data_IF_514845083523
#
_entry.id   IF_514845083523
#
_cell.length_a   1.000
_cell.length_b   1.000
_cell.length_c   1.000
_cell.angle_alpha   90.00
_cell.angle_beta   90.00
_cell.angle_gamma   90.00
#
_symmetry.space_group_name_H-M   'P 1'
#
loop_
_entity.id
_entity.type
_entity.pdbx_description
1 polymer ?
#
# COMPACT_ATOMS: atom_id res chain seq x y z
N UNK A 1 -3.66 -28.61 -16.42
CA UNK A 1 -3.25 -27.62 -15.46
C UNK A 1 -2.65 -26.71 -15.83
N UNK A 2 -3.35 -25.45 -15.36
CA UNK A 2 -2.33 -24.48 -15.92
C UNK A 2 -1.79 -24.19 -14.67
N UNK A 3 -0.05 -24.10 -14.91
CA UNK A 3 0.57 -23.25 -13.67
C UNK A 3 0.58 -22.23 -13.06
N UNK A 4 0.42 -21.99 -12.04
CA UNK A 4 -0.44 -20.37 -12.17
C UNK A 4 1.27 -20.10 -11.51
N UNK A 5 1.51 -18.88 -12.51
CA UNK A 5 3.04 -17.79 -12.01
C UNK A 5 2.86 -17.88 -10.78
N UNK A 6 4.18 -18.26 -10.14
CA UNK A 6 4.65 -18.23 -8.46
C UNK A 6 5.13 -16.61 -8.79
N UNK A 7 4.40 -15.59 -8.65
CA UNK A 7 5.16 -14.36 -8.47
C UNK A 7 5.30 -14.52 -7.34
N UNK A 8 7.05 -14.12 -7.16
CA UNK A 8 7.61 -13.38 -5.87
C UNK A 8 7.12 -12.39 -5.51
N UNK A 9 6.93 -12.72 -4.03
CA UNK A 9 6.15 -11.18 -3.82
C UNK A 9 7.76 -10.31 -3.45
N UNK A 10 8.50 -10.68 -3.31
CA UNK A 10 10.48 -9.83 -3.11
C UNK A 10 10.44 -9.10 -3.83
N UNK A 11 9.81 -9.86 -5.31
CA UNK A 11 10.10 -8.89 -6.79
C UNK A 11 9.26 -7.65 -6.54
N UNK A 12 7.86 -7.93 -6.35
CA UNK A 12 7.02 -6.95 -6.04
C UNK A 12 7.36 -5.86 -4.91
N UNK A 13 7.64 -6.29 -3.65
CA UNK A 13 8.28 -5.45 -2.71
C UNK A 13 9.65 -4.33 -3.75
N UNK A 14 10.46 -5.37 -3.98
CA UNK A 14 11.52 -4.27 -4.33
C UNK A 14 11.74 -3.55 -5.65
N UNK A 15 10.34 -3.36 -6.91
CA UNK A 15 9.82 -3.01 -7.45
C UNK A 15 9.30 -1.51 -6.64
N UNK A 16 8.51 -1.93 -6.07
CA UNK A 16 7.68 -0.90 -4.87
C UNK A 16 8.81 0.16 -4.46
N UNK A 17 9.84 -1.05 -3.65
CA UNK A 17 10.55 0.25 -3.15
C UNK A 17 11.86 1.12 -4.04
N UNK A 18 12.01 0.14 -5.50
CA UNK A 18 12.60 1.78 -6.37
C UNK A 18 11.72 3.14 -6.59
N UNK A 19 10.39 2.68 -6.81
CA UNK A 19 9.50 3.86 -6.68
C UNK A 19 9.17 4.28 -5.69
N UNK A 20 9.38 4.14 -4.45
CA UNK A 20 9.28 4.91 -3.43
C UNK A 20 10.49 5.39 -3.10
N UNK A 21 11.55 4.94 -3.11
CA UNK A 21 13.23 5.81 -3.03
C UNK A 21 13.01 6.66 -4.23
N UNK A 22 12.45 6.95 -5.80
CA UNK A 22 12.42 7.52 -6.54
C UNK A 22 11.72 9.15 -5.98
N UNK A 23 11.40 8.75 -5.30
CA UNK A 23 10.42 10.11 -4.47
C UNK A 23 10.91 10.87 -3.32
N UNK A 24 11.54 9.64 -2.92
CA UNK A 24 12.75 10.42 -1.81
C UNK A 24 13.83 11.10 -1.92
N UNK A 25 14.45 10.92 -3.25
CA UNK A 25 15.24 11.47 -4.10
C UNK A 25 14.73 12.63 -4.89
N UNK A 26 13.67 13.00 -4.95
CA UNK A 26 13.14 14.54 -5.54
C UNK A 26 13.28 15.76 -4.60
N UNK A 27 13.68 15.15 -3.28
CA UNK A 27 14.10 16.36 -1.86
C UNK A 27 13.16 15.33 -1.00
N UNK A 28 13.25 16.82 0.04
CA UNK A 28 13.15 15.79 1.39
C UNK A 28 11.53 16.23 1.66
N UNK A 29 10.91 15.70 2.54
CA UNK A 29 9.58 15.68 2.57
C UNK A 29 8.82 17.30 3.02
N UNK A 30 8.06 16.94 2.34
CA UNK A 30 7.19 18.24 1.55
C UNK A 30 7.57 19.57 0.65
N UNK A 31 8.44 19.06 0.06
CA UNK A 31 9.31 19.69 -0.92
C UNK A 31 8.92 18.79 -2.11
N UNK A 32 8.27 17.87 -2.71
CA UNK A 32 7.53 17.49 -3.25
C UNK A 32 6.17 17.56 -3.66
N UNK A 33 5.64 18.04 -4.83
CA UNK A 33 4.51 18.61 -5.15
C UNK A 33 3.46 17.15 -4.77
N UNK A 34 2.26 17.24 -3.42
CA UNK A 34 1.58 16.21 -3.22
C UNK A 34 0.90 15.71 -4.62
N UNK A 35 0.58 16.32 -5.87
CA UNK A 35 0.60 15.60 -7.28
C UNK A 35 1.16 14.98 -7.37
N UNK A 36 2.52 14.86 -7.30
CA UNK A 36 3.62 13.82 -8.19
C UNK A 36 3.43 13.09 -6.86
N UNK A 37 3.75 13.16 -5.55
CA UNK A 37 3.98 11.73 -4.60
C UNK A 37 2.31 11.08 -4.83
N UNK A 38 1.37 11.62 -4.95
CA UNK A 38 -0.01 10.85 -4.96
C UNK A 38 0.13 10.16 -6.44
N UNK A 39 0.77 10.65 -8.12
CA UNK A 39 0.79 10.15 -9.40
C UNK A 39 1.72 8.87 -9.00
N UNK A 40 3.19 8.90 -8.41
CA UNK A 40 4.02 7.86 -8.11
C UNK A 40 3.33 6.60 -7.34
N UNK A 41 2.91 7.02 -6.10
CA UNK A 41 2.12 6.26 -4.88
C UNK A 41 0.66 5.07 -5.74
N UNK A 42 0.29 6.10 -6.71
CA UNK A 42 -0.83 5.08 -7.44
C UNK A 42 -0.15 4.36 -8.39
N UNK A 43 1.13 4.36 -8.75
CA UNK A 43 1.80 3.34 -9.89
C UNK A 43 2.36 1.86 -8.59
N UNK A 44 2.61 2.53 -7.59
CA UNK A 44 2.64 0.91 -6.22
C UNK A 44 1.19 0.83 -6.20
N UNK A 45 0.61 1.23 -5.84
CA UNK A 45 -1.18 0.58 -5.89
C UNK A 45 -1.31 -0.46 -7.14
N UNK A 46 -1.08 0.11 -8.11
CA UNK A 46 -1.12 -0.76 -9.31
C UNK A 46 -0.21 -1.97 -9.12
N UNK A 47 0.95 -1.95 -8.32
CA UNK A 47 2.52 -3.31 -8.55
C UNK A 47 1.23 -4.18 -7.65
N UNK A 48 0.70 -3.38 -6.36
CA UNK A 48 -0.23 -4.29 -5.26
C UNK A 48 -1.24 -5.13 -6.00
N UNK A 49 -2.04 -4.10 -6.91
CA UNK A 49 -2.75 -5.13 -7.28
C UNK A 49 -2.49 -5.84 -8.76
N UNK A 50 -1.59 -6.03 -9.00
CA UNK A 50 -0.95 -7.11 -9.90
C UNK A 50 -0.52 -8.16 -9.06
N UNK A 51 0.09 -8.05 -7.81
CA UNK A 51 0.50 -8.82 -6.82
C UNK A 51 -0.74 -9.53 -5.65
N UNK A 52 -1.67 -8.94 -6.01
CA UNK A 52 -2.89 -9.44 -5.10
C UNK A 52 -4.02 -9.04 -6.47
N UNK A 53 -4.13 -9.88 -7.11
CA UNK A 53 -5.29 -10.04 -7.91
C UNK A 53 -6.52 -9.83 -7.65
N UNK A 54 -6.84 -10.31 -6.38
CA UNK A 54 -8.06 -10.62 -6.30
C UNK A 54 -8.74 -9.05 -5.44
N UNK A 55 -7.57 -8.35 -4.98
CA UNK A 55 -7.91 -6.88 -4.43
C UNK A 55 -7.99 -6.08 -5.63
N UNK A 56 -7.73 -6.30 -7.10
CA UNK A 56 -7.92 -5.63 -8.17
C UNK A 56 -8.57 -3.97 -8.13
N UNK A 57 -7.58 -2.91 -7.82
CA UNK A 57 -8.05 -1.25 -7.94
C UNK A 57 -8.83 -1.46 -6.76
N UNK A 58 -8.34 -2.14 -5.71
CA UNK A 58 -9.28 -2.08 -3.98
C UNK A 58 -8.31 -0.73 -3.92
N UNK A 59 -7.17 -1.00 -3.33
CA UNK A 59 -6.63 0.86 -3.05
C UNK A 59 -6.93 1.68 -3.18
N UNK A 60 -6.90 1.99 -4.53
CA UNK A 60 -7.82 3.09 -5.73
C UNK A 60 -9.14 3.32 -5.13
N UNK A 61 -10.27 2.17 -4.56
CA UNK A 61 -11.60 2.50 -4.41
C UNK A 61 -11.70 3.01 -3.05
N UNK A 62 -10.22 2.46 -2.07
CA UNK A 62 -10.42 2.96 -0.86
C UNK A 62 -10.17 4.48 -0.56
N UNK A 63 -8.99 4.61 -1.30
CA UNK A 63 -8.35 6.22 -1.27
C UNK A 63 -9.84 7.12 -1.59
N UNK A 64 -10.25 6.46 -2.55
CA UNK A 64 -11.45 7.82 -3.14
C UNK A 64 -12.73 7.61 -1.78
N UNK A 65 -12.92 6.49 -1.18
CA UNK A 65 -13.52 6.93 -0.45
C UNK A 65 -13.14 7.56 1.37
N UNK A 66 -12.51 7.42 1.13
CA UNK A 66 -11.48 8.30 2.24
C UNK A 66 -11.19 9.26 2.21
N UNK A 67 -11.22 9.79 0.94
CA UNK A 67 -10.76 11.42 0.94
C UNK A 67 -12.22 12.14 0.76
N UNK A 68 -13.47 11.27 0.28
CA UNK A 68 -15.18 12.04 0.55
C UNK A 68 -15.05 11.48 1.89
N UNK A 69 -15.05 10.73 2.30
CA UNK A 69 -15.04 11.19 4.13
C UNK A 69 -14.42 12.32 5.01
N UNK A 70 -12.94 11.48 4.66
CA UNK A 70 -11.94 12.89 4.93
C UNK A 70 -12.39 14.53 4.94
N UNK A 71 -12.85 14.67 4.08
CA UNK A 71 -13.46 15.74 3.18
C UNK A 71 -14.42 16.35 4.01
N UNK A 72 -15.81 15.20 4.03
CA UNK A 72 -16.41 15.92 4.65
C UNK A 72 -16.72 15.93 6.17
N UNK A 73 -15.90 15.35 7.27
CA UNK A 73 -15.56 15.51 8.31
C UNK A 73 -14.29 16.63 8.64
N UNK A 74 -14.18 17.15 7.65
CA UNK A 74 -13.01 18.57 7.68
C UNK A 74 -12.03 18.95 7.88
N UNK A 75 -11.11 17.65 7.35
CA UNK A 75 -9.78 16.76 7.25
C UNK A 75 -9.45 18.66 6.33
N UNK A 76 -7.76 19.30 6.75
CA UNK A 76 -7.54 19.69 6.03
C UNK A 76 -6.53 19.02 5.01
N UNK A 77 -6.06 20.52 3.68
CA UNK A 77 -5.45 19.73 2.75
C UNK A 77 -4.59 18.48 3.38
N UNK A 78 -3.48 18.68 3.81
CA UNK A 78 -2.29 18.08 4.39
C UNK A 78 -2.84 16.60 5.02
N UNK A 79 -4.08 16.94 5.62
CA UNK A 79 -4.89 15.66 6.40
C UNK A 79 -4.58 14.46 5.53
N UNK A 80 -5.65 15.22 4.24
CA UNK A 80 -6.49 14.37 3.61
C UNK A 80 -5.32 13.75 2.35
N UNK A 81 -3.84 14.53 1.94
CA UNK A 81 -3.10 13.48 1.78
C UNK A 81 -2.42 12.44 2.34
N UNK A 82 -2.32 12.93 3.41
CA UNK A 82 -1.63 11.81 3.77
C UNK A 82 -2.74 10.53 3.89
N UNK A 83 -3.77 10.60 4.66
CA UNK A 83 -5.07 10.10 4.42
C UNK A 83 -5.22 9.07 2.91
N UNK A 84 -4.70 9.65 1.43
CA UNK A 84 -5.04 9.37 0.97
C UNK A 84 -3.49 8.84 0.33
N UNK A 85 -2.44 8.92 0.72
CA UNK A 85 -1.59 7.81 0.66
C UNK A 85 -1.74 6.80 1.44
N UNK A 86 -2.31 6.66 3.01
CA UNK A 86 -2.56 5.69 3.50
C UNK A 86 -3.33 4.81 2.49
N UNK A 87 -4.24 5.20 2.35
CA UNK A 87 -5.17 4.48 1.66
C UNK A 87 -5.22 3.58 0.82
N UNK A 88 -4.30 4.41 -0.15
CA UNK A 88 -3.74 3.48 -1.53
C UNK A 88 -2.35 2.32 -1.29
N UNK A 89 -1.96 2.76 0.12
CA UNK A 89 -1.12 1.97 0.45
C UNK A 89 -1.13 0.96 1.62
N UNK A 90 -2.73 1.06 1.90
CA UNK A 90 -2.59 0.30 3.67
C UNK A 90 -3.07 -1.28 3.70
N UNK A 91 -2.82 -2.13 2.38
CA UNK A 91 -2.74 -3.49 1.89
C UNK A 91 -1.08 -3.81 1.97
N UNK A 92 0.06 -3.00 1.82
CA UNK A 92 1.44 -3.65 1.36
C UNK A 92 2.03 -4.29 2.43
N UNK A 93 1.42 -4.58 3.69
CA UNK A 93 1.96 -5.59 4.70
C UNK A 93 1.54 -6.80 4.29
N UNK A 94 0.53 -7.31 3.65
CA UNK A 94 0.42 -8.68 2.82
C UNK A 94 1.25 -8.92 2.26
N UNK A 95 1.66 -8.08 1.11
CA UNK A 95 3.55 -8.09 0.83
C UNK A 95 4.63 -9.13 1.37
N UNK A 96 4.65 -9.39 2.83
CA UNK A 96 5.23 -8.80 3.32
C UNK A 96 4.97 -10.46 3.98
N UNK A 97 3.72 -11.52 3.68
CA UNK A 97 3.68 -12.70 4.16
C UNK A 97 3.99 -12.99 3.68
N UNK A 98 3.95 -14.64 3.62
CA UNK A 98 4.63 -15.36 2.93
C UNK A 98 3.54 -15.80 1.58
N UNK A 99 3.85 -16.25 0.10
CA UNK A 99 2.90 -15.64 -0.99
C UNK A 99 1.77 -16.73 -0.92
N UNK A 100 1.76 -18.11 0.24
CA UNK A 100 0.93 -18.84 0.16
C UNK A 100 -0.71 -17.59 0.74
N UNK A 101 -0.21 -16.75 1.11
CA UNK A 101 -1.81 -15.84 1.72
C UNK A 101 -2.08 -14.92 0.28
N UNK A 102 -1.20 -14.81 -0.86
CA UNK A 102 -1.16 -13.70 -1.66
C UNK A 102 -2.73 -14.59 -2.94
N UNK A 103 -2.53 -16.06 -3.13
CA UNK A 103 -3.58 -16.95 -3.89
C UNK A 103 -4.61 -17.37 -3.02
N UNK A 104 -4.44 -17.35 -1.84
CA UNK A 104 -5.56 -18.22 -0.95
C UNK A 104 -6.85 -17.81 -1.83
N UNK A 105 -7.52 -18.41 -2.55
CA UNK A 105 -9.14 -18.33 -2.43
C UNK A 105 -9.90 -19.50 -1.54
N UNK A 106 -10.17 -18.88 0.00
CA UNK A 106 -11.49 -19.82 0.53
C UNK A 106 -11.32 -19.61 2.04
N UNK A 107 -11.67 -20.12 3.01
CA UNK A 107 -11.55 -20.18 4.37
C UNK A 107 -9.97 -19.88 5.11
N UNK A 108 -9.79 -19.32 5.40
CA UNK A 108 -8.53 -19.34 6.37
C UNK A 108 -8.32 -20.03 7.57
N UNK A 109 -7.64 -20.77 7.70
CA UNK A 109 -7.41 -21.65 9.36
C UNK A 109 -7.23 -20.29 10.33
N UNK A 110 -7.17 -20.69 11.61
CA UNK A 110 -6.57 -19.86 12.44
C UNK A 110 -5.48 -19.03 12.39
N UNK A 111 -4.40 -20.01 12.30
CA UNK A 111 -3.03 -19.24 12.20
C UNK A 111 -2.86 -18.55 10.65
N UNK A 112 -3.94 -18.76 9.69
CA UNK A 112 -3.45 -18.06 8.49
C UNK A 112 -4.20 -16.74 8.97
N UNK A 113 -5.54 -16.54 9.53
CA UNK A 113 -6.16 -15.69 10.06
C UNK A 113 -5.09 -14.45 10.64
N UNK A 114 -4.66 -15.52 11.68
CA UNK A 114 -3.92 -14.28 12.40
C UNK A 114 -2.66 -13.69 12.19
N UNK A 115 -1.75 -14.44 11.27
CA UNK A 115 -1.14 -13.76 10.31
C UNK A 115 -1.34 -12.89 9.45
N UNK A 116 -2.46 -12.55 8.57
CA UNK A 116 -3.34 -11.76 8.04
C UNK A 116 -3.32 -10.73 9.13
N UNK A 117 -4.11 -10.75 10.02
CA UNK A 117 -4.19 -9.18 11.18
C UNK A 117 -3.41 -8.74 11.17
N UNK A 118 -1.73 -9.27 11.35
CA UNK A 118 -0.43 -8.76 11.43
C UNK A 118 -0.34 -7.60 10.05
N UNK A 119 -0.76 -7.79 9.00
CA UNK A 119 -0.29 -6.74 7.68
C UNK A 119 -0.34 -5.77 7.91
N UNK A 120 -1.40 -4.58 9.10
CA UNK A 120 -1.69 -3.40 8.73
C UNK A 120 -0.14 -2.97 9.98
N UNK A 121 0.19 -3.93 10.30
CA UNK A 121 1.26 -3.82 11.49
C UNK A 121 2.88 -3.45 10.51
N UNK A 122 2.55 -5.00 9.78
CA UNK A 122 3.76 -4.88 8.85
C UNK A 122 4.00 -4.22 7.79
N UNK A 123 2.87 -3.56 7.50
CA UNK A 123 2.93 -2.69 6.06
C UNK A 123 3.13 -1.36 7.04
N UNK A 124 2.85 -0.82 7.90
CA UNK A 124 3.43 0.33 8.55
C UNK A 124 5.15 0.38 8.97
N UNK A 125 5.53 -0.28 9.50
CA UNK A 125 6.95 -0.89 9.95
C UNK A 125 7.42 -0.74 8.68
N UNK A 126 7.12 -1.24 7.53
CA UNK A 126 7.94 -1.73 6.08
C UNK A 126 7.83 0.15 5.41
N UNK A 127 6.71 0.52 5.51
CA UNK A 127 6.24 2.26 5.27
C UNK A 127 7.43 3.21 5.87
N UNK A 128 7.41 2.65 7.56
CA UNK A 128 8.28 4.09 8.26
C UNK A 128 9.84 4.03 7.38
N UNK A 129 10.41 3.43 6.28
CA UNK A 129 11.78 3.65 6.32
C UNK A 129 11.89 4.64 5.22
N UNK A 130 10.46 5.29 4.53
CA UNK A 130 10.66 6.33 3.44
C UNK A 130 9.68 7.46 4.15
N UNK A 131 10.73 8.45 4.52
CA UNK A 131 10.45 9.49 5.36
C UNK A 131 9.25 10.49 5.16
N UNK A 132 8.94 10.58 3.69
CA UNK A 132 7.80 11.35 2.84
C UNK A 132 6.44 9.97 3.39
N UNK A 133 6.63 9.20 3.70
CA UNK A 133 5.52 8.12 4.38
C UNK A 133 5.32 7.89 5.44
N UNK A 134 5.84 8.82 6.52
CA UNK A 134 5.83 8.22 7.91
C UNK A 134 4.19 8.76 9.09
N UNK A 135 4.19 10.19 8.43
CA UNK A 135 2.88 10.45 8.72
C UNK A 135 1.61 9.74 7.71
N UNK A 136 1.81 8.81 6.97
CA UNK A 136 0.76 8.02 6.49
C UNK A 136 0.67 6.47 6.87
N UNK A 137 1.97 6.57 7.51
CA UNK A 137 2.38 4.89 7.99
C UNK A 137 1.22 4.46 9.54
N UNK A 138 1.15 5.61 9.92
CA UNK A 138 0.44 5.89 11.39
C UNK A 138 -0.92 6.16 11.47
N UNK A 139 -2.10 6.48 9.71
CA UNK A 139 -3.00 6.22 10.09
C UNK A 139 -3.49 4.46 9.63
#
# INVERSE_FOLDING_TARGET
MQSIPIFSTDSELERIRLVLQTIDALGPPGSVQPRVETALVRQVAKILDQALPWQQGHGRRTATLAQAIGSAAGLCRDALHHLTLAALLHDIGLLTLPNAFASHTGYLDVGSYAAIQCHPRLGAQWLESFPFLRQASVI
#
